data_IF_166422662788
#
_entry.id   IF_166422662788
#
_cell.length_a   1.000
_cell.length_b   1.000
_cell.length_c   1.000
_cell.angle_alpha   90.00
_cell.angle_beta   90.00
_cell.angle_gamma   90.00
#
_symmetry.space_group_name_H-M   'P 1'
#
loop_
_entity.id
_entity.type
_entity.pdbx_description
1 polymer ?
#
# COMPACT_ATOMS: atom_id res chain seq x y z
N UNK A 1 -74.18 22.50 5.39
CA UNK A 1 -73.68 21.06 5.16
C UNK A 1 -72.57 21.52 4.78
N UNK A 2 -72.58 21.59 3.37
CA UNK A 2 -71.97 21.99 1.93
C UNK A 2 -70.65 22.76 2.62
N UNK A 3 -70.39 24.27 3.54
CA UNK A 3 -69.38 24.42 4.27
C UNK A 3 -68.58 23.63 5.22
N UNK A 4 -69.14 22.58 5.62
CA UNK A 4 -68.37 21.72 6.43
C UNK A 4 -67.45 20.96 5.76
N UNK A 5 -67.74 19.93 4.80
CA UNK A 5 -66.90 19.53 3.92
C UNK A 5 -66.14 20.15 3.28
N UNK A 6 -66.27 21.11 2.57
CA UNK A 6 -64.91 22.20 1.87
C UNK A 6 -64.73 22.65 2.95
N UNK A 7 -64.00 22.79 4.65
CA UNK A 7 -63.36 23.16 5.80
C UNK A 7 -62.83 21.85 5.66
N UNK A 8 -63.14 20.84 5.62
CA UNK A 8 -62.59 19.33 6.10
C UNK A 8 -61.30 19.07 5.28
N UNK A 9 -62.35 19.32 3.67
CA UNK A 9 -60.78 19.10 2.92
C UNK A 9 -60.31 19.79 2.62
N UNK A 10 -59.95 21.27 3.09
CA UNK A 10 -59.10 22.11 2.79
C UNK A 10 -57.71 21.74 3.90
N UNK A 11 -58.54 21.08 5.15
CA UNK A 11 -57.61 20.53 6.09
C UNK A 11 -56.41 19.61 5.63
N UNK A 12 -57.42 18.65 5.49
CA UNK A 12 -56.95 17.01 4.95
C UNK A 12 -55.79 17.87 4.29
N UNK A 13 -55.63 18.84 2.98
CA UNK A 13 -54.73 18.74 1.92
C UNK A 13 -53.74 19.38 2.56
N UNK A 14 -54.24 20.33 3.01
CA UNK A 14 -52.89 21.31 4.05
C UNK A 14 -52.39 20.22 5.25
N UNK A 15 -52.92 18.89 6.05
CA UNK A 15 -52.04 18.12 6.41
C UNK A 15 -51.18 17.41 5.39
N UNK A 16 -51.67 17.20 4.30
CA UNK A 16 -51.41 16.50 3.06
C UNK A 16 -49.78 16.67 3.04
N UNK A 17 -49.79 18.20 2.39
CA UNK A 17 -48.62 19.20 2.00
C UNK A 17 -47.52 19.35 3.40
N UNK A 18 -48.37 19.18 4.15
CA UNK A 18 -46.98 19.54 5.27
C UNK A 18 -46.40 18.06 6.03
N UNK A 19 -47.19 17.56 5.28
CA UNK A 19 -46.42 15.50 5.88
C UNK A 19 -45.62 15.45 4.65
N UNK A 20 -45.70 16.11 3.14
CA UNK A 20 -44.67 15.62 2.24
C UNK A 20 -43.46 16.82 2.56
N UNK A 21 -43.79 18.08 2.59
CA UNK A 21 -42.77 18.94 3.23
C UNK A 21 -41.70 18.46 4.35
N UNK A 22 -42.30 18.26 5.35
CA UNK A 22 -41.59 17.49 6.27
C UNK A 22 -40.73 16.26 5.63
N UNK A 23 -40.87 15.21 4.94
CA UNK A 23 -40.25 14.01 4.55
C UNK A 23 -39.16 14.40 3.73
N UNK A 24 -39.76 15.79 2.72
CA UNK A 24 -38.59 16.11 1.86
C UNK A 24 -37.47 17.21 2.83
N UNK A 25 -37.72 17.48 3.66
CA UNK A 25 -37.08 18.35 4.74
C UNK A 25 -35.97 17.08 5.81
N UNK A 26 -36.21 15.96 5.49
CA UNK A 26 -36.07 14.75 6.33
C UNK A 26 -34.99 14.28 5.31
N UNK A 27 -35.45 14.32 4.57
CA UNK A 27 -34.75 13.44 3.49
C UNK A 27 -33.46 14.15 2.84
N UNK A 28 -33.83 15.87 2.90
CA UNK A 28 -32.58 16.37 2.37
C UNK A 28 -31.59 16.48 3.36
N UNK A 29 -31.78 16.56 4.47
CA UNK A 29 -31.38 16.30 5.67
C UNK A 29 -30.28 15.22 5.91
N UNK A 30 -30.83 14.09 5.67
CA UNK A 30 -30.32 13.02 5.66
C UNK A 30 -29.14 12.43 4.77
N UNK A 31 -29.12 12.79 3.17
CA UNK A 31 -28.77 13.35 2.52
C UNK A 31 -27.31 14.31 2.66
N UNK A 32 -27.59 15.47 3.63
CA UNK A 32 -26.54 16.12 3.80
C UNK A 32 -25.56 15.70 5.26
N UNK A 33 -26.38 14.99 5.89
CA UNK A 33 -25.29 14.27 7.08
C UNK A 33 -24.55 12.82 6.50
N UNK A 34 -25.59 12.77 5.18
CA UNK A 34 -24.20 11.80 4.71
C UNK A 34 -22.97 11.93 4.13
N UNK A 35 -23.22 12.95 2.86
CA UNK A 35 -22.26 13.70 1.76
C UNK A 35 -21.46 14.30 3.33
N UNK A 36 -21.50 14.96 4.17
CA UNK A 36 -20.90 15.61 5.63
C UNK A 36 -20.08 13.91 5.79
N UNK A 37 -20.34 12.99 6.43
CA UNK A 37 -20.09 12.00 6.50
C UNK A 37 -18.56 10.92 5.67
N UNK A 38 -18.96 11.31 4.35
CA UNK A 38 -18.21 11.12 2.57
C UNK A 38 -17.40 11.50 2.74
N UNK A 39 -17.01 13.46 2.77
CA UNK A 39 -16.45 14.09 2.77
C UNK A 39 -15.32 14.01 3.75
N UNK A 40 -15.91 13.41 5.82
CA UNK A 40 -15.13 13.45 6.40
C UNK A 40 -14.16 12.34 6.12
N UNK A 41 -14.68 11.25 5.76
CA UNK A 41 -13.99 9.85 5.59
C UNK A 41 -13.18 10.04 4.42
N UNK A 42 -13.11 10.85 3.16
CA UNK A 42 -12.11 11.20 2.45
C UNK A 42 -11.21 12.19 3.22
N UNK A 43 -11.59 12.51 3.87
CA UNK A 43 -10.28 13.70 4.38
C UNK A 43 -9.50 12.68 5.16
N UNK A 44 -9.83 11.87 6.36
CA UNK A 44 -9.28 11.15 6.80
C UNK A 44 -8.59 10.07 6.01
N UNK A 45 -8.79 9.67 5.23
CA UNK A 45 -8.45 8.86 4.19
C UNK A 45 -7.15 9.60 3.31
N UNK A 46 -7.10 10.75 3.10
CA UNK A 46 -6.27 11.72 2.26
C UNK A 46 -5.20 12.01 3.47
N UNK A 47 -5.54 12.27 4.96
CA UNK A 47 -4.75 12.85 5.88
C UNK A 47 -3.77 11.34 5.93
N UNK A 48 -4.35 10.35 6.40
CA UNK A 48 -3.71 8.93 6.69
C UNK A 48 -2.61 8.58 5.10
N UNK A 49 -2.80 8.74 4.41
CA UNK A 49 -2.14 8.75 2.96
C UNK A 49 -0.97 9.27 3.15
N UNK A 50 -1.41 10.66 3.16
CA UNK A 50 -0.13 12.03 3.38
C UNK A 50 0.82 11.59 4.96
N UNK A 51 0.75 11.02 5.91
CA UNK A 51 1.06 10.60 6.67
C UNK A 51 2.05 9.42 6.60
N UNK A 52 1.57 8.55 6.05
CA UNK A 52 2.27 7.68 5.13
C UNK A 52 3.04 7.46 4.72
N UNK A 53 2.98 8.86 3.40
CA UNK A 53 3.96 9.37 2.52
C UNK A 53 4.84 10.32 2.96
N UNK A 54 4.41 11.07 4.23
CA UNK A 54 5.51 11.80 5.13
C UNK A 54 6.63 10.71 5.40
N UNK A 55 6.21 9.60 6.35
CA UNK A 55 7.22 8.52 6.87
C UNK A 55 7.85 7.86 5.51
N UNK A 56 7.06 7.56 4.60
CA UNK A 56 8.11 7.04 3.64
C UNK A 56 9.50 7.98 3.15
N UNK A 57 8.93 8.90 3.34
CA UNK A 57 9.81 10.42 2.59
C UNK A 57 11.13 10.67 4.10
N UNK A 58 10.22 10.30 5.47
CA UNK A 58 11.27 10.74 6.32
C UNK A 58 12.66 9.72 6.44
N UNK A 59 11.74 8.17 6.01
CA UNK A 59 12.81 7.13 5.88
C UNK A 59 13.81 7.46 4.51
N UNK A 60 13.59 8.20 3.96
CA UNK A 60 14.53 8.78 2.14
C UNK A 60 15.31 9.77 2.53
N UNK A 61 14.75 10.61 3.94
CA UNK A 61 15.99 11.77 4.50
C UNK A 61 16.68 11.53 5.39
N UNK A 62 16.92 10.54 5.41
CA UNK A 62 18.47 10.16 6.39
C UNK A 62 19.26 10.32 5.88
N UNK A 63 20.47 11.53 5.55
CA UNK A 63 21.37 11.66 5.21
C UNK A 63 22.32 10.83 5.59
N UNK A 64 22.74 10.00 4.19
CA UNK A 64 23.59 8.78 4.05
C UNK A 64 24.88 9.20 3.68
N UNK A 65 26.01 10.07 4.32
CA UNK A 65 27.33 10.02 4.24
C UNK A 65 27.83 9.08 4.45
N UNK A 66 28.50 8.18 3.81
CA UNK A 66 29.36 7.08 3.62
C UNK A 66 28.34 5.58 3.40
N UNK A 67 28.67 5.60 1.90
CA UNK A 67 27.82 4.57 1.34
C UNK A 67 28.79 3.41 0.38
N UNK A 68 29.45 2.55 0.86
CA UNK A 68 30.44 1.95 -0.06
C UNK A 68 29.96 0.53 0.57
N UNK A 69 29.37 0.22 1.58
CA UNK A 69 28.87 -1.48 2.10
C UNK A 69 27.43 -1.37 2.89
N UNK A 70 26.40 -1.11 2.38
CA UNK A 70 25.64 -0.89 2.76
C UNK A 70 24.79 -2.32 3.99
N UNK A 71 24.90 -3.55 2.56
CA UNK A 71 24.28 -4.55 3.37
C UNK A 71 25.60 -5.47 4.37
N UNK A 72 25.50 -6.05 5.44
CA UNK A 72 26.32 -6.49 6.56
C UNK A 72 27.09 -7.41 5.34
N UNK A 73 28.55 -7.63 5.77
CA UNK A 73 29.45 -8.19 5.22
C UNK A 73 28.78 -9.69 5.42
N UNK A 74 28.13 -10.23 6.50
CA UNK A 74 27.97 -11.81 6.71
C UNK A 74 26.43 -12.43 6.46
N UNK A 75 25.98 -13.05 5.83
CA UNK A 75 24.46 -13.33 6.04
C UNK A 75 24.03 -13.43 7.16
N UNK A 76 24.34 -13.59 8.24
CA UNK A 76 23.42 -13.54 9.79
C UNK A 76 23.44 -12.03 10.32
N UNK A 77 23.56 -11.25 9.59
CA UNK A 77 23.60 -9.95 10.04
C UNK A 77 22.57 -8.54 8.82
N UNK A 78 22.55 -9.72 7.63
CA UNK A 78 21.72 -9.14 6.61
C UNK A 78 20.21 -8.97 7.05
N UNK A 79 19.62 -7.58 7.41
CA UNK A 79 18.31 -7.67 7.58
C UNK A 79 17.40 -7.47 5.54
N UNK A 80 16.25 -8.18 6.05
CA UNK A 80 15.14 -7.39 4.67
C UNK A 80 15.12 -6.37 4.52
N UNK A 81 15.07 -5.46 5.69
CA UNK A 81 14.82 -3.76 5.28
C UNK A 81 15.42 -3.18 5.15
N UNK A 82 16.97 -3.95 5.21
CA UNK A 82 18.20 -2.98 4.73
C UNK A 82 18.43 -3.53 3.42
N UNK A 83 18.34 -4.53 2.93
CA UNK A 83 18.20 -5.17 1.54
C UNK A 83 17.38 -4.10 0.94
N UNK A 84 16.30 -4.21 1.02
CA UNK A 84 14.86 -3.73 0.47
C UNK A 84 15.27 -2.11 -0.07
N UNK A 85 15.74 -1.48 1.22
CA UNK A 85 15.93 0.01 1.12
C UNK A 85 17.22 0.13 -0.27
N UNK A 86 18.36 -0.77 0.03
CA UNK A 86 19.42 -0.74 -1.05
C UNK A 86 18.80 -0.78 -2.30
N UNK A 87 17.81 -1.75 -2.75
CA UNK A 87 17.71 -2.51 -3.85
C UNK A 87 16.50 -1.05 -4.45
N UNK A 88 15.81 -0.14 -3.35
CA UNK A 88 14.86 0.66 -3.92
C UNK A 88 16.14 1.80 -4.60
N UNK A 89 17.05 2.28 -4.11
CA UNK A 89 17.67 3.27 -4.38
C UNK A 89 18.54 3.09 -5.50
N UNK A 90 18.82 1.92 -5.76
CA UNK A 90 19.34 1.45 -7.30
C UNK A 90 18.16 1.22 -8.51
N UNK A 91 17.26 0.47 -8.38
CA UNK A 91 16.01 0.22 -9.02
C UNK A 91 14.97 1.37 -9.34
N UNK A 92 14.67 2.05 -8.47
CA UNK A 92 13.58 3.13 -8.08
C UNK A 92 12.22 2.66 -7.72
N UNK A 93 11.94 1.41 -7.50
CA UNK A 93 10.92 0.81 -7.14
C UNK A 93 10.81 1.25 -5.49
N UNK A 94 9.53 0.98 -5.25
CA UNK A 94 9.64 1.27 -3.42
C UNK A 94 10.25 0.91 -2.75
N UNK A 95 10.93 0.47 -1.32
CA UNK A 95 11.43 -0.36 -0.37
C UNK A 95 10.22 -1.06 0.01
N UNK A 96 9.25 -0.74 0.27
CA UNK A 96 7.90 -1.38 0.80
C UNK A 96 7.63 -2.60 -0.34
N UNK A 97 7.71 -2.35 -1.67
CA UNK A 97 7.38 -3.46 -2.50
C UNK A 97 8.51 -4.22 -2.78
N UNK A 98 9.74 -3.89 -2.62
CA UNK A 98 10.88 -5.05 -2.35
C UNK A 98 10.79 -5.79 -0.98
N UNK A 99 10.22 -4.95 0.26
CA UNK A 99 10.18 -5.92 1.40
C UNK A 99 9.14 -7.08 1.32
N UNK A 100 8.13 -6.22 0.79
CA UNK A 100 7.06 -7.17 0.58
C UNK A 100 7.40 -9.00 -0.48
N UNK A 101 7.99 -8.56 -1.37
CA UNK A 101 8.54 -9.67 -2.31
C UNK A 101 9.49 -10.46 -1.31
N UNK A 102 10.20 -9.83 -0.87
CA UNK A 102 11.18 -10.25 0.50
C UNK A 102 10.44 -11.41 1.35
N UNK A 103 9.73 -10.72 1.88
CA UNK A 103 8.55 -12.14 2.82
C UNK A 103 7.81 -12.58 2.19
N UNK A 104 7.45 -12.71 1.19
CA UNK A 104 6.35 -13.46 0.14
C UNK A 104 7.63 -14.65 -0.25
N UNK A 105 8.62 -14.61 -0.73
CA UNK A 105 9.42 -14.85 -1.25
C UNK A 105 10.53 -16.03 -0.37
N UNK A 106 11.09 -15.85 0.60
CA UNK A 106 11.38 -16.19 2.10
C UNK A 106 11.18 -16.32 3.39
N UNK A 107 10.12 -15.65 3.67
CA UNK A 107 9.85 -14.63 5.12
C UNK A 107 10.85 -13.88 5.55
N UNK A 108 11.60 -13.25 4.78
CA UNK A 108 12.92 -12.81 5.31
C UNK A 108 13.76 -13.75 5.36
N UNK A 109 13.91 -15.24 5.12
CA UNK A 109 15.14 -15.60 5.22
C UNK A 109 16.70 -16.15 4.60
N UNK A 110 17.83 -15.37 4.87
CA UNK A 110 18.74 -15.09 3.95
C UNK A 110 18.88 -16.38 3.19
N UNK A 111 18.75 -17.38 4.36
CA UNK A 111 18.97 -19.35 3.56
C UNK A 111 18.23 -20.04 3.02
N UNK A 112 17.18 -18.87 2.81
CA UNK A 112 16.08 -19.68 2.81
C UNK A 112 16.56 -20.27 0.80
N UNK A 113 16.38 -22.10 0.93
CA UNK A 113 16.18 -23.03 -0.44
C UNK A 113 15.19 -23.90 -0.63
N UNK A 114 15.20 -24.05 -2.03
CA UNK A 114 13.64 -24.90 -2.35
C UNK A 114 13.96 -25.37 -3.41
N UNK A 115 12.77 -26.67 -3.74
CA UNK A 115 13.68 -27.52 -4.34
C UNK A 115 13.65 -27.52 -5.95
N UNK A 116 13.62 -26.10 -6.62
CA UNK A 116 13.97 -25.82 -7.52
C UNK A 116 15.56 -25.06 -7.75
N UNK A 117 15.85 -25.06 -6.65
CA UNK A 117 17.34 -24.36 -6.13
C UNK A 117 17.23 -22.89 -6.43
N UNK A 118 16.48 -22.51 -5.99
CA UNK A 118 15.94 -20.70 -6.09
C UNK A 118 16.44 -20.34 -3.81
N UNK A 119 17.50 -19.40 -4.17
CA UNK A 119 18.37 -19.52 -2.92
C UNK A 119 18.05 -17.78 -2.72
N UNK A 120 18.07 -17.67 -1.33
CA UNK A 120 18.36 -16.63 -0.36
C UNK A 120 17.01 -15.58 -0.21
N UNK A 121 16.93 -14.09 0.24
CA UNK A 121 15.81 -13.37 0.41
C UNK A 121 15.11 -13.65 -0.69
N UNK A 122 15.40 -13.11 -1.80
CA UNK A 122 14.15 -13.40 -2.60
C UNK A 122 14.38 -14.50 -3.84
N UNK A 123 14.49 -15.23 -3.75
CA UNK A 123 14.62 -16.64 -4.01
C UNK A 123 14.98 -16.89 -5.51
N UNK A 124 16.28 -16.16 -5.95
CA UNK A 124 17.17 -16.26 -7.20
C UNK A 124 17.04 -17.57 -7.41
N UNK A 125 16.72 -18.12 -8.97
CA UNK A 125 16.86 -19.34 -9.95
C UNK A 125 18.01 -19.24 -9.94
N UNK A 126 18.95 -20.51 -9.12
CA UNK A 126 20.73 -20.82 -9.31
C UNK A 126 20.81 -21.81 -10.53
N UNK A 127 20.18 -22.04 -11.34
CA UNK A 127 20.00 -22.57 -12.47
C UNK A 127 19.80 -21.88 -13.51
N UNK A 128 19.41 -20.49 -13.39
CA UNK A 128 19.36 -19.32 -14.59
C UNK A 128 20.33 -18.76 -14.27
N UNK A 129 21.17 -18.42 -13.12
CA UNK A 129 21.24 -16.67 -12.52
C UNK A 129 22.81 -17.56 -12.06
N UNK A 130 23.31 -18.33 -12.49
CA UNK A 130 24.40 -18.96 -11.39
C UNK A 130 24.20 -19.24 -9.75
N UNK A 131 25.32 -19.79 -9.13
CA UNK A 131 25.03 -20.34 -7.63
C UNK A 131 25.10 -18.57 -6.93
N UNK A 132 24.13 -18.40 -6.81
CA UNK A 132 23.95 -16.68 -6.16
C UNK A 132 23.93 -17.18 -4.29
N UNK A 133 24.12 -18.47 -3.80
CA UNK A 133 24.37 -18.78 -2.40
C UNK A 133 25.74 -18.86 -2.24
N UNK A 134 26.59 -18.45 -3.47
CA UNK A 134 28.25 -18.39 -3.09
C UNK A 134 28.60 -16.96 -2.93
N UNK A 135 27.60 -16.17 -3.70
CA UNK A 135 27.82 -14.77 -3.37
C UNK A 135 28.13 -14.21 -1.88
N UNK A 136 28.41 -12.82 -1.77
CA UNK A 136 28.27 -12.46 -0.27
C UNK A 136 26.94 -11.57 -0.36
N UNK A 137 26.46 -11.12 0.86
CA UNK A 137 25.10 -10.07 0.86
C UNK A 137 25.26 -9.14 -0.15
N UNK A 138 26.19 -8.12 -0.36
CA UNK A 138 26.14 -7.21 -0.88
C UNK A 138 26.24 -7.50 -2.64
N UNK A 139 26.88 -8.97 -3.13
CA UNK A 139 27.25 -9.12 -4.39
C UNK A 139 26.01 -9.94 -4.57
N UNK A 140 24.36 -10.84 -3.97
CA UNK A 140 23.38 -10.92 -3.72
C UNK A 140 22.58 -10.19 -4.43
N UNK A 141 22.39 -9.04 -3.90
CA UNK A 141 21.22 -7.74 -3.72
C UNK A 141 22.13 -6.82 -5.33
N UNK A 142 22.89 -6.74 -5.36
CA UNK A 142 23.29 -6.51 -6.66
C UNK A 142 23.43 -7.27 -8.19
N UNK A 143 22.91 -8.56 -7.79
CA UNK A 143 22.46 -8.87 -8.50
C UNK A 143 21.22 -9.06 -9.08
N UNK A 144 20.29 -9.37 -7.50
CA UNK A 144 18.48 -8.81 -7.93
C UNK A 144 18.61 -7.53 -8.41
N UNK A 145 19.20 -6.93 -7.78
CA UNK A 145 19.31 -5.20 -8.74
C UNK A 145 19.34 -5.54 -10.25
N UNK A 146 20.31 -6.09 -11.02
CA UNK A 146 20.41 -6.71 -12.59
C UNK A 146 19.39 -7.19 -13.09
N UNK A 147 18.74 -8.29 -12.29
CA UNK A 147 17.85 -9.00 -12.45
C UNK A 147 16.33 -8.28 -13.03
N UNK A 148 16.39 -7.18 -11.79
CA UNK A 148 15.06 -6.74 -11.98
C UNK A 148 15.25 -5.24 -13.04
N UNK A 149 16.75 -4.75 -13.56
CA UNK A 149 16.80 -3.95 -14.20
C UNK A 149 16.59 -4.54 -16.09
N UNK A 150 16.92 -5.91 -15.82
CA UNK A 150 16.90 -6.42 -16.94
C UNK A 150 15.12 -7.16 -16.91
N UNK A 151 14.64 -7.40 -16.29
CA UNK A 151 13.04 -7.82 -15.71
C UNK A 151 11.92 -7.45 -15.95
N UNK A 152 12.16 -5.67 -15.11
CA UNK A 152 11.03 -4.51 -14.52
C UNK A 152 10.11 -5.18 -13.11
N UNK A 153 10.93 -5.86 -12.51
CA UNK A 153 10.35 -6.92 -11.65
C UNK A 153 9.42 -8.47 -12.04
N UNK A 154 9.55 -8.51 -13.04
CA UNK A 154 8.80 -9.66 -13.80
C UNK A 154 9.83 -11.29 -13.57
N UNK A 155 10.46 -11.23 -13.05
CA UNK A 155 11.26 -12.34 -13.08
C UNK A 155 10.79 -12.41 -11.43
N UNK A 156 10.04 -12.06 -10.38
CA UNK A 156 9.60 -12.50 -9.57
C UNK A 156 7.62 -11.99 -9.87
N UNK A 157 7.49 -13.30 -9.22
CA UNK A 157 5.82 -13.97 -9.21
C UNK A 157 5.12 -12.97 -8.77
N UNK A 158 5.75 -13.00 -7.64
CA UNK A 158 4.81 -12.25 -6.39
C UNK A 158 5.29 -10.74 -6.61
N UNK A 159 5.97 -10.07 -7.55
CA UNK A 159 6.11 -8.50 -7.77
C UNK A 159 4.95 -7.65 -7.79
#
# INVERSE_FOLDING_TARGET
MVQLYEQEFKTQEKAKYEHIRQAKEKALEEQRVEAEKRAEDDRIAREQLEVEREQEVSLEAAPNTETNSIIGSDWSSVSPEQASQYMAIKTGASASKWLDVIYKESSGNPYAENEFSCWGLLQINQSVHGQVSQLSPQEYVDKAVSIYQGSGGTAWATW
#
